data_IF_770843000506
#
_entry.id   IF_770843000506
#
_cell.length_a   1.000
_cell.length_b   1.000
_cell.length_c   1.000
_cell.angle_alpha   90.00
_cell.angle_beta   90.00
_cell.angle_gamma   90.00
#
_symmetry.space_group_name_H-M   'P 1'
#
loop_
_entity.id
_entity.type
_entity.pdbx_description
1 polymer ?
#
# COMPACT_ATOMS: atom_id res chain seq x y z
N UNK A 1 31.38 -21.15 40.25
CA UNK A 1 31.17 -20.08 39.25
C UNK A 1 30.48 -20.24 38.20
N UNK A 2 28.93 -20.44 38.64
CA UNK A 2 27.68 -21.07 37.44
C UNK A 2 26.57 -19.65 37.77
N UNK A 3 26.90 -18.54 38.34
CA UNK A 3 26.05 -17.41 38.68
C UNK A 3 26.50 -16.28 37.63
N UNK A 4 27.65 -16.17 37.03
CA UNK A 4 28.30 -15.13 35.95
C UNK A 4 27.44 -15.08 34.27
N UNK A 5 27.40 -16.47 34.14
CA UNK A 5 27.18 -17.03 32.68
C UNK A 5 25.56 -16.59 32.78
N UNK A 6 24.97 -16.84 33.34
CA UNK A 6 23.50 -16.57 33.17
C UNK A 6 23.18 -15.23 33.02
N UNK A 7 23.67 -14.67 33.83
CA UNK A 7 23.35 -13.16 33.76
C UNK A 7 24.13 -12.53 32.54
N UNK A 8 25.17 -12.88 31.90
CA UNK A 8 25.92 -11.96 30.60
C UNK A 8 25.10 -12.82 29.50
N UNK A 9 24.36 -13.50 29.37
CA UNK A 9 23.41 -13.74 28.73
C UNK A 9 22.45 -13.05 28.46
N UNK A 10 21.68 -12.80 29.46
CA UNK A 10 20.42 -11.91 29.81
C UNK A 10 20.89 -10.66 28.99
N UNK A 11 22.09 -10.02 29.83
CA UNK A 11 22.44 -8.72 29.04
C UNK A 11 22.62 -9.02 27.54
N UNK A 12 22.81 -10.01 26.91
CA UNK A 12 22.96 -10.28 25.59
C UNK A 12 21.62 -10.22 25.19
N UNK A 13 20.86 -10.50 25.83
CA UNK A 13 19.11 -10.66 25.23
C UNK A 13 18.54 -9.48 24.89
N UNK A 14 18.97 -8.70 26.34
CA UNK A 14 18.11 -6.97 25.90
C UNK A 14 18.90 -6.37 24.86
N UNK A 15 20.18 -6.47 24.83
CA UNK A 15 20.85 -5.53 23.47
C UNK A 15 20.44 -6.18 21.98
N UNK A 16 19.19 -6.96 21.84
CA UNK A 16 18.36 -7.24 20.82
C UNK A 16 17.42 -6.36 20.67
N UNK A 17 17.07 -6.17 21.78
CA UNK A 17 15.84 -5.07 21.36
C UNK A 17 15.81 -3.63 21.21
N UNK A 18 16.82 -3.45 20.61
CA UNK A 18 17.12 -1.89 19.79
C UNK A 18 16.49 -1.92 18.73
N UNK A 19 14.96 -2.29 18.28
CA UNK A 19 14.37 -1.80 17.21
C UNK A 19 14.47 -0.56 16.78
N UNK A 20 15.85 -0.20 16.65
CA UNK A 20 15.79 1.29 15.80
C UNK A 20 14.53 1.88 15.27
N UNK A 21 13.61 2.19 15.67
CA UNK A 21 12.50 2.47 14.33
C UNK A 21 13.48 4.18 13.39
N UNK A 22 13.67 3.41 12.69
CA UNK A 22 14.15 4.05 11.62
C UNK A 22 13.23 5.24 11.27
N UNK A 23 12.97 6.31 12.06
CA UNK A 23 12.38 7.19 11.55
C UNK A 23 12.52 7.94 9.94
N UNK A 24 11.39 7.52 9.48
CA UNK A 24 11.80 7.64 7.82
C UNK A 24 10.28 9.10 7.53
N UNK A 25 11.49 10.12 7.96
CA UNK A 25 11.29 11.45 8.00
C UNK A 25 11.00 11.82 5.83
N UNK A 26 10.01 11.41 5.28
CA UNK A 26 9.23 11.50 3.92
C UNK A 26 9.02 13.08 3.71
N UNK A 27 9.85 14.04 2.64
CA UNK A 27 9.09 15.54 2.69
C UNK A 27 8.49 14.93 1.43
N UNK A 28 6.73 15.05 1.49
CA UNK A 28 5.91 15.56 0.05
C UNK A 28 5.73 16.46 -0.21
N UNK A 29 6.41 17.42 -1.26
CA UNK A 29 6.13 18.17 -1.95
C UNK A 29 5.41 17.96 -3.32
N UNK A 30 4.06 19.06 -3.42
CA UNK A 30 3.14 18.71 -4.18
C UNK A 30 3.92 18.48 -5.75
N UNK A 31 3.80 18.33 -7.01
CA UNK A 31 4.58 18.41 -7.88
C UNK A 31 3.89 19.87 -8.57
N UNK A 32 3.27 20.82 -8.24
CA UNK A 32 3.71 22.31 -8.75
C UNK A 32 3.42 23.27 -7.35
N UNK A 33 4.29 22.65 -6.36
CA UNK A 33 4.69 23.00 -5.45
C UNK A 33 5.78 24.01 -5.92
N UNK A 34 5.88 25.58 -4.89
CA UNK A 34 6.65 26.58 -5.22
C UNK A 34 6.62 27.19 -6.94
N UNK A 35 5.58 27.00 -7.67
CA UNK A 35 5.90 27.22 -9.12
C UNK A 35 4.88 28.52 -9.26
N UNK A 36 4.40 29.32 -8.29
CA UNK A 36 3.72 30.29 -8.15
C UNK A 36 2.43 30.45 -9.06
N UNK A 37 1.66 29.30 -9.01
CA UNK A 37 0.62 29.44 -10.47
C UNK A 37 -0.51 29.91 -9.68
N UNK A 38 -1.54 30.09 -10.41
CA UNK A 38 -2.73 30.68 -9.69
C UNK A 38 -3.67 29.48 -9.24
N UNK A 39 -5.12 29.78 -8.59
CA UNK A 39 -5.65 28.41 -8.56
C UNK A 39 -6.47 27.87 -9.95
N UNK A 40 -6.54 28.58 -11.10
CA UNK A 40 -7.08 28.39 -11.83
C UNK A 40 -6.43 27.68 -12.60
N UNK A 41 -4.87 27.64 -13.08
CA UNK A 41 -3.35 26.98 -13.63
C UNK A 41 -3.43 25.95 -13.09
N UNK A 42 -3.61 25.53 -11.24
CA UNK A 42 -3.46 24.51 -10.97
C UNK A 42 -4.84 23.82 -10.78
N UNK A 43 -5.65 24.03 -11.37
CA UNK A 43 -6.99 23.19 -11.58
C UNK A 43 -6.68 22.80 -12.96
N UNK A 44 -6.55 23.61 -13.96
CA UNK A 44 -6.39 23.23 -15.22
C UNK A 44 -5.12 22.02 -15.51
N UNK A 45 -3.78 22.29 -14.76
CA UNK A 45 -3.28 21.57 -14.53
C UNK A 45 -3.60 19.53 -14.03
N UNK A 46 -4.27 19.92 -13.22
CA UNK A 46 -4.88 18.62 -12.39
C UNK A 46 -6.07 18.18 -13.50
N UNK A 47 -6.65 19.01 -14.47
CA UNK A 47 -7.63 18.14 -15.20
C UNK A 47 -6.70 17.59 -16.71
N UNK A 48 -5.82 18.42 -16.89
CA UNK A 48 -4.63 18.01 -17.96
C UNK A 48 -4.12 16.51 -17.66
N UNK A 49 -3.52 16.50 -16.36
CA UNK A 49 -2.57 15.26 -15.67
C UNK A 49 -4.07 14.23 -15.84
N UNK A 50 -5.29 14.43 -15.52
CA UNK A 50 -6.56 13.26 -15.35
C UNK A 50 -6.56 13.04 -16.66
N UNK A 51 -6.61 13.71 -17.48
CA UNK A 51 -7.07 13.33 -18.91
C UNK A 51 -5.62 12.59 -19.83
N UNK A 52 -4.45 12.44 -19.45
CA UNK A 52 -3.70 11.68 -19.66
C UNK A 52 -3.45 10.44 -18.86
N UNK A 53 -3.70 10.66 -17.69
CA UNK A 53 -4.36 9.18 -17.17
C UNK A 53 -4.73 8.15 -18.02
N UNK A 54 -5.88 8.76 -17.73
CA UNK A 54 -7.09 7.98 -18.58
C UNK A 54 -7.32 7.49 -20.01
N UNK A 55 -6.35 8.34 -20.90
CA UNK A 55 -5.86 7.61 -22.37
C UNK A 55 -4.64 6.49 -22.05
N UNK A 56 -4.05 6.88 -20.72
CA UNK A 56 -2.78 5.80 -20.91
C UNK A 56 -3.63 4.57 -20.08
N UNK A 57 -4.61 4.81 -18.95
CA UNK A 57 -5.21 3.59 -19.20
C UNK A 57 -6.23 2.70 -19.86
N UNK A 58 -7.02 3.44 -20.80
CA UNK A 58 -7.21 2.73 -22.17
C UNK A 58 -6.80 2.43 -22.79
N UNK A 59 -5.32 2.67 -23.04
CA UNK A 59 -4.27 2.60 -23.72
C UNK A 59 -3.92 0.72 -23.52
N UNK A 60 -3.68 1.08 -22.06
CA UNK A 60 -2.82 -0.15 -21.74
C UNK A 60 -4.50 -1.18 -21.50
N UNK A 61 -5.16 -1.57 -21.03
CA UNK A 61 -6.45 -2.07 -21.16
C UNK A 61 -6.20 -2.59 -22.89
N UNK A 62 -6.24 -1.70 -23.75
CA UNK A 62 -6.32 -1.98 -25.51
C UNK A 62 -5.29 -2.98 -25.43
N UNK A 63 -3.91 -3.06 -25.04
CA UNK A 63 -2.46 -3.35 -25.49
C UNK A 63 -2.87 -4.66 -24.88
N UNK A 64 -3.56 -4.95 -23.88
CA UNK A 64 -3.91 -6.26 -22.75
C UNK A 64 -4.93 -7.37 -23.27
N UNK A 65 -5.86 -6.51 -24.39
CA UNK A 65 -6.76 -7.17 -24.77
C UNK A 65 -6.43 -8.42 -25.64
N UNK A 66 -5.66 -7.59 -26.95
CA UNK A 66 -4.37 -8.44 -28.05
C UNK A 66 -3.55 -9.36 -27.46
N UNK A 67 -3.08 -9.04 -25.95
CA UNK A 67 -1.99 -9.90 -25.47
C UNK A 67 -2.60 -11.17 -24.56
N UNK A 68 -4.09 -11.27 -24.60
CA UNK A 68 -4.69 -12.27 -24.00
C UNK A 68 -4.40 -12.25 -22.44
N UNK A 69 -3.71 -11.71 -21.88
CA UNK A 69 -3.41 -11.68 -20.71
C UNK A 69 -4.95 -10.08 -19.77
N UNK A 70 -5.99 -10.92 -19.54
CA UNK A 70 -7.15 -10.01 -19.41
C UNK A 70 -6.93 -10.71 -17.11
N UNK A 71 -6.72 -10.04 -16.79
CA UNK A 71 -6.89 -9.86 -15.28
C UNK A 71 -8.25 -9.16 -14.52
N UNK A 72 -9.19 -10.38 -13.57
CA UNK A 72 -10.75 -9.85 -13.41
C UNK A 72 -10.42 -9.96 -11.82
N UNK A 73 -11.15 -8.87 -11.77
CA UNK A 73 -11.03 -8.90 -9.67
C UNK A 73 -12.60 -8.86 -8.85
N UNK A 74 -12.88 -9.44 -8.27
CA UNK A 74 -14.52 -9.48 -7.48
C UNK A 74 -14.49 -7.36 -7.04
N UNK A 75 -15.19 -6.62 -7.25
CA UNK A 75 -15.31 -5.58 -6.33
C UNK A 75 -16.49 -5.33 -6.08
N UNK A 76 -16.81 -4.90 -4.35
CA UNK A 76 -17.71 -4.62 -3.58
C UNK A 76 -17.61 -3.45 -3.25
N UNK A 77 -19.12 -2.78 -3.04
CA UNK A 77 -19.12 -1.64 -2.00
C UNK A 77 -18.30 -1.66 -1.17
N UNK A 78 -17.85 -0.35 -0.52
CA UNK A 78 -17.61 -0.30 0.75
C UNK A 78 -18.70 0.16 1.62
N UNK A 79 -17.91 0.13 2.80
CA UNK A 79 -19.11 0.30 4.06
C UNK A 79 -19.23 1.91 4.33
N UNK A 80 -20.54 1.65 4.88
CA UNK A 80 -21.10 2.98 4.95
C UNK A 80 -20.77 3.44 6.84
N UNK A 81 -20.33 4.68 6.89
CA UNK A 81 -20.65 4.75 8.21
C UNK A 81 -21.79 6.50 8.43
N UNK A 82 -22.48 6.93 9.45
CA UNK A 82 -23.61 7.39 9.16
C UNK A 82 -24.35 8.01 8.48
N UNK A 83 -24.35 6.84 7.03
CA UNK A 83 -25.24 6.94 6.04
C UNK A 83 -24.02 7.82 5.01
N UNK A 84 -22.54 7.94 5.06
CA UNK A 84 -21.78 8.20 4.16
C UNK A 84 -20.74 7.36 3.83
N UNK A 85 -20.20 6.75 2.57
CA UNK A 85 -19.00 5.84 2.22
C UNK A 85 -17.74 5.99 2.77
N UNK A 86 -17.44 5.01 4.29
CA UNK A 86 -16.04 5.36 4.52
C UNK A 86 -15.02 4.52 3.45
N UNK A 87 -15.40 4.02 2.35
CA UNK A 87 -14.57 3.73 1.23
C UNK A 87 -15.57 3.47 0.06
N UNK A 88 -15.57 4.29 -1.05
CA UNK A 88 -16.39 3.56 -2.03
C UNK A 88 -16.82 2.20 -2.68
N UNK A 89 -15.51 1.63 -3.43
CA UNK A 89 -14.76 0.61 -4.04
C UNK A 89 -13.77 -0.19 -3.18
N UNK A 90 -14.01 -1.68 -2.65
CA UNK A 90 -13.06 -2.29 -2.62
C UNK A 90 -12.68 -3.64 -3.75
N UNK A 91 -11.71 -3.82 -4.32
CA UNK A 91 -11.16 -4.76 -5.14
C UNK A 91 -10.48 -6.02 -4.36
N UNK A 92 -10.92 -6.88 -4.40
CA UNK A 92 -10.61 -8.43 -4.21
C UNK A 92 -9.46 -8.99 -4.96
N UNK A 93 -8.10 -9.28 -4.52
CA UNK A 93 -7.20 -9.70 -5.37
C UNK A 93 -6.28 -10.52 -4.31
N UNK A 94 -5.16 -11.12 -5.09
CA UNK A 94 -4.33 -11.81 -4.08
C UNK A 94 -2.70 -11.48 -4.89
N UNK A 95 -1.85 -11.91 -4.04
CA UNK A 95 -0.79 -11.46 -3.83
C UNK A 95 0.13 -12.54 -3.29
N UNK A 96 1.69 -12.80 -4.32
CA UNK A 96 2.45 -13.53 -3.55
C UNK A 96 2.40 -14.97 -4.40
N UNK A 97 2.90 -15.95 -4.13
CA UNK A 97 3.30 -17.35 -4.47
C UNK A 97 3.47 -18.31 -3.19
N UNK A 98 2.73 -19.29 -2.85
CA UNK A 98 1.41 -19.41 -2.98
C UNK A 98 0.53 -17.79 -2.95
N UNK A 99 -0.93 -18.13 -3.05
CA UNK A 99 -1.39 -17.02 -3.40
C UNK A 99 -1.57 -16.76 -1.99
N UNK A 100 -1.85 -15.14 -1.47
CA UNK A 100 -2.21 -14.78 -0.68
C UNK A 100 -3.49 -13.50 -0.51
N UNK A 101 -4.40 -13.70 0.50
CA UNK A 101 -5.72 -12.76 -0.31
C UNK A 101 -5.18 -11.11 0.28
N UNK A 102 -5.73 -10.31 -0.39
CA UNK A 102 -5.79 -8.74 -0.32
C UNK A 102 -6.57 -8.00 -0.39
N UNK A 103 -7.40 -7.11 0.71
CA UNK A 103 -8.10 -6.12 0.00
C UNK A 103 -8.03 -5.24 -0.12
N UNK A 104 -8.05 -4.61 -1.26
CA UNK A 104 -7.72 -2.70 -1.64
C UNK A 104 -8.79 -1.73 -1.71
N UNK A 105 -8.68 -0.68 -1.48
CA UNK A 105 -9.45 0.66 -2.23
C UNK A 105 -9.05 0.67 -3.55
N UNK A 106 -9.95 0.37 -4.18
CA UNK A 106 -10.29 0.87 -5.43
C UNK A 106 -9.71 2.64 -5.92
N UNK A 107 -8.54 3.15 -5.73
CA UNK A 107 -7.54 4.53 -5.82
C UNK A 107 -7.70 4.49 -7.81
N UNK A 108 -8.35 4.96 -8.69
CA UNK A 108 -7.86 5.59 -10.00
C UNK A 108 -6.55 6.81 -9.96
N UNK A 109 -6.76 7.29 -8.69
CA UNK A 109 -5.86 8.48 -8.54
C UNK A 109 -4.60 8.42 -8.41
N UNK A 110 -4.07 6.94 -8.18
CA UNK A 110 -2.64 6.84 -7.75
C UNK A 110 -1.92 5.35 -8.83
N UNK A 111 -0.97 5.49 -9.47
CA UNK A 111 -0.37 4.40 -10.06
C UNK A 111 0.62 3.29 -9.10
N UNK A 112 0.37 3.55 -7.75
CA UNK A 112 0.40 2.67 -6.98
C UNK A 112 -0.40 1.58 -6.21
N UNK A 113 -0.14 0.53 -6.14
CA UNK A 113 -1.03 -0.44 -5.48
C UNK A 113 0.14 -0.83 -3.93
N UNK A 114 -1.13 -0.24 -2.53
CA UNK A 114 -0.24 -0.95 -1.19
C UNK A 114 -1.00 -1.66 -0.56
N UNK A 115 -1.27 -2.72 0.29
CA UNK A 115 -1.30 -3.43 1.29
C UNK A 115 -0.28 -3.69 2.46
N UNK A 116 -1.08 -3.82 3.88
CA UNK A 116 -0.48 -3.86 5.11
C UNK A 116 0.72 -5.62 4.96
N UNK A 117 1.59 -5.51 5.38
CA UNK A 117 2.33 -6.80 5.18
C UNK A 117 2.76 -6.99 7.22
N UNK A 118 3.11 -8.25 7.49
CA UNK A 118 3.19 -9.11 8.73
C UNK A 118 4.35 -7.99 9.25
N UNK A 119 5.18 -7.35 8.65
CA UNK A 119 6.36 -6.28 9.70
C UNK A 119 5.59 -5.38 9.86
N UNK A 120 4.75 -4.88 9.91
CA UNK A 120 3.84 -3.59 10.03
C UNK A 120 3.80 -3.79 11.46
N UNK A 121 4.23 -2.79 12.69
CA UNK A 121 3.67 -2.54 13.97
C UNK A 121 2.53 -2.27 14.04
N UNK A 122 2.09 -3.35 15.67
CA UNK A 122 0.57 -3.02 15.78
C UNK A 122 0.02 -1.47 15.74
N UNK A 123 1.01 -0.60 16.25
CA UNK A 123 0.68 0.43 16.27
C UNK A 123 0.19 1.29 14.88
N UNK A 124 1.24 1.01 13.89
CA UNK A 124 0.56 1.39 12.56
C UNK A 124 -0.25 1.00 11.60
N UNK A 125 -0.46 0.00 11.79
CA UNK A 125 -1.75 -0.61 11.00
C UNK A 125 -3.32 -0.38 11.20
N UNK A 126 -3.52 -0.24 10.51
CA UNK A 126 -4.84 -0.51 10.51
C UNK A 126 -5.72 -1.49 10.84
N UNK A 127 -6.71 -1.77 11.48
CA UNK A 127 -7.20 -2.96 11.84
C UNK A 127 -8.11 -3.67 10.22
N UNK A 128 -7.94 -4.81 9.65
CA UNK A 128 -8.05 -4.84 8.27
C UNK A 128 -8.66 -6.57 8.70
N UNK A 129 -10.01 -7.10 8.11
CA UNK A 129 -10.46 -8.35 8.22
C UNK A 129 -9.90 -9.28 7.73
N UNK A 130 -8.87 -8.80 6.52
CA UNK A 130 -8.25 -10.39 5.75
C UNK A 130 -6.89 -10.25 6.84
N UNK A 131 -5.58 -11.69 6.92
CA UNK A 131 -4.53 -11.69 7.64
C UNK A 131 -3.48 -10.42 6.73
N UNK A 132 -2.63 -9.85 7.05
CA UNK A 132 -1.35 -8.97 6.67
C UNK A 132 -0.55 -10.21 5.77
N UNK A 133 -0.33 -9.22 4.88
CA UNK A 133 0.46 -10.28 3.90
C UNK A 133 1.73 -10.05 4.53
N UNK A 134 2.17 -11.92 4.06
CA UNK A 134 3.21 -12.59 4.28
C UNK A 134 4.40 -12.54 3.67
N UNK A 135 5.41 -11.72 3.61
CA UNK A 135 6.27 -11.80 2.66
C UNK A 135 6.74 -13.00 2.47
N UNK A 136 7.64 -13.53 3.62
CA UNK A 136 8.27 -14.59 3.76
C UNK A 136 7.49 -15.95 3.65
N UNK A 137 6.22 -16.04 3.24
CA UNK A 137 5.37 -16.84 3.16
C UNK A 137 5.00 -16.98 1.41
N UNK A 138 5.99 -15.91 0.62
CA UNK A 138 5.52 -16.49 -0.53
C UNK A 138 6.91 -16.49 -1.36
N UNK A 139 7.16 -17.39 -1.86
CA UNK A 139 8.70 -17.25 -2.90
C UNK A 139 8.38 -16.58 -4.22
N UNK A 140 7.56 -16.22 -4.59
CA UNK A 140 7.62 -14.75 -5.73
C UNK A 140 8.11 -13.54 -4.60
N UNK A 141 8.48 -13.69 -3.47
CA UNK A 141 8.86 -12.38 -2.44
C UNK A 141 10.02 -12.76 -2.29
N UNK A 142 10.62 -14.01 -1.82
CA UNK A 142 11.85 -14.54 -0.84
C UNK A 142 13.27 -14.30 -1.25
#
# INVERSE_FOLDING_TARGET
MQHAAASVLMLLAMTIYNCDSANLRLQLSHVDAGRGLTHWELLRRMAQRSKARATHLLSAQAQSAGRGRSASAPVNPGAYDDGFPTTEYLVHLAAGTPRQEVQLTLDTGSDIAWTQCKRCPASACFNQTLPLFDPSASSSFA
#
